data_IF_785346200147
#
_entry.id   IF_785346200147
#
_cell.length_a   1.000
_cell.length_b   1.000
_cell.length_c   1.000
_cell.angle_alpha   90.00
_cell.angle_beta   90.00
_cell.angle_gamma   90.00
#
_symmetry.space_group_name_H-M   'P 1'
#
loop_
_entity.id
_entity.type
_entity.pdbx_description
1 polymer ?
#
# COMPACT_ATOMS: atom_id res chain seq x y z
N UNK A 1 14.22 7.56 2.33
CA UNK A 1 14.34 5.91 2.64
C UNK A 1 13.81 4.91 1.62
N UNK A 2 14.76 4.52 1.00
CA UNK A 2 14.15 3.15 0.51
C UNK A 2 14.37 1.43 0.76
N UNK A 3 13.08 0.41 0.75
CA UNK A 3 13.12 -0.82 1.05
C UNK A 3 12.81 -1.74 0.10
N UNK A 4 13.79 -2.82 0.09
CA UNK A 4 13.14 -3.74 -0.85
C UNK A 4 11.61 -4.68 -0.06
N UNK A 5 10.94 -5.05 -1.05
CA UNK A 5 9.44 -5.43 -0.68
C UNK A 5 9.83 -6.36 0.65
N UNK A 6 10.88 -7.49 0.67
CA UNK A 6 11.48 -8.55 1.62
C UNK A 6 11.46 -7.57 3.13
N UNK A 7 12.37 -6.74 2.92
CA UNK A 7 12.78 -5.56 4.02
C UNK A 7 11.53 -5.03 4.38
N UNK A 8 10.35 -4.68 3.39
CA UNK A 8 9.49 -3.98 3.91
C UNK A 8 7.82 -4.75 4.88
N UNK A 9 8.04 -5.97 4.14
CA UNK A 9 7.13 -7.40 4.71
C UNK A 9 7.78 -7.50 6.07
N UNK A 10 8.62 -7.72 6.31
CA UNK A 10 9.18 -7.80 7.51
C UNK A 10 9.36 -6.92 8.44
N UNK A 11 9.37 -5.27 8.06
CA UNK A 11 8.98 -4.90 8.97
C UNK A 11 7.17 -4.27 9.50
N UNK A 12 6.55 -4.44 7.96
CA UNK A 12 5.40 -4.45 8.76
C UNK A 12 4.59 -5.39 9.43
N UNK A 13 4.96 -6.58 9.24
CA UNK A 13 5.25 -7.79 10.42
C UNK A 13 5.18 -7.21 11.79
N UNK A 14 6.19 -6.47 12.31
CA UNK A 14 6.72 -6.07 13.72
C UNK A 14 6.08 -4.79 14.02
N UNK A 15 5.20 -3.96 12.50
CA UNK A 15 5.03 -2.46 13.30
C UNK A 15 3.13 -2.67 13.33
N UNK A 16 2.60 -3.60 12.50
CA UNK A 16 1.28 -3.99 12.77
C UNK A 16 0.37 -4.40 13.86
N UNK A 17 0.62 -4.78 14.87
CA UNK A 17 0.15 -4.53 16.09
C UNK A 17 -0.29 -2.88 16.71
N UNK A 18 1.20 -2.75 16.52
CA UNK A 18 0.90 -0.99 16.99
C UNK A 18 0.30 -0.20 16.37
N UNK A 19 0.23 -0.41 14.78
CA UNK A 19 -0.40 0.25 14.33
C UNK A 19 -2.21 -0.07 14.62
N UNK A 20 -2.31 -1.16 14.35
CA UNK A 20 -3.65 -1.52 15.11
C UNK A 20 -4.50 -0.59 15.91
N UNK A 21 -3.16 -1.36 16.97
CA UNK A 21 -3.83 -0.33 18.29
C UNK A 21 -3.52 1.11 18.36
N UNK A 22 -3.17 1.87 17.80
CA UNK A 22 -3.37 3.26 17.34
C UNK A 22 -4.31 3.52 16.45
N UNK A 23 -5.44 2.64 15.92
CA UNK A 23 -6.65 2.72 15.11
C UNK A 23 -5.60 3.26 13.56
N UNK A 24 -4.51 3.18 13.30
CA UNK A 24 -4.19 3.67 12.10
C UNK A 24 -4.52 3.26 10.62
N UNK A 25 -4.87 3.79 9.76
CA UNK A 25 -5.67 3.72 8.72
C UNK A 25 -5.62 4.76 7.93
N UNK A 26 -5.96 3.33 6.22
CA UNK A 26 -5.51 4.04 5.06
C UNK A 26 -7.14 4.68 4.50
N UNK A 27 -7.80 5.71 3.69
CA UNK A 27 -8.73 5.75 3.39
C UNK A 27 -8.17 5.67 1.83
N UNK A 28 -8.69 5.08 0.84
CA UNK A 28 -8.23 4.77 -0.84
C UNK A 28 -9.65 5.46 -1.22
N UNK A 29 -9.17 5.89 -2.88
CA UNK A 29 -11.00 6.63 -3.24
C UNK A 29 -9.95 6.98 -4.50
N UNK A 30 -11.29 7.10 -5.66
CA UNK A 30 -10.97 7.49 -7.08
C UNK A 30 -9.82 6.00 -7.81
N UNK A 31 -10.52 4.53 -7.49
CA UNK A 31 -9.69 3.77 -7.59
C UNK A 31 -9.84 3.23 -9.12
N UNK A 32 -8.73 3.10 -9.79
CA UNK A 32 -8.64 2.80 -11.37
C UNK A 32 -8.03 1.61 -11.57
N UNK A 33 -8.77 0.74 -12.53
CA UNK A 33 -8.34 -0.91 -12.34
C UNK A 33 -7.87 -0.65 -14.09
N UNK A 34 -6.70 -1.31 -14.34
CA UNK A 34 -6.11 -1.44 -16.19
C UNK A 34 -5.50 -2.60 -15.89
N UNK A 35 -5.52 -3.48 -17.24
CA UNK A 35 -4.97 -4.52 -16.98
C UNK A 35 -3.38 -4.46 -17.67
N UNK A 36 -2.71 -5.27 -17.20
CA UNK A 36 -1.51 -5.32 -17.75
C UNK A 36 -0.58 -6.53 -18.42
N UNK A 37 0.49 -6.79 -18.89
CA UNK A 37 1.06 -8.03 -19.30
C UNK A 37 0.81 -8.69 -18.24
N UNK A 38 1.10 -8.46 -16.89
CA UNK A 38 1.45 -9.17 -15.43
C UNK A 38 0.21 -9.63 -14.93
N UNK A 39 -0.84 -8.83 -15.32
CA UNK A 39 -2.17 -9.09 -14.31
C UNK A 39 -2.81 -7.98 -14.49
N UNK A 40 -3.62 -7.36 -13.24
CA UNK A 40 -4.04 -5.92 -13.00
C UNK A 40 -3.34 -4.62 -12.50
N UNK A 41 -3.21 -3.76 -12.57
CA UNK A 41 -2.09 -2.64 -12.63
C UNK A 41 -3.91 -1.61 -11.54
N UNK A 42 -3.95 -1.86 -10.31
CA UNK A 42 -4.51 -0.90 -9.42
C UNK A 42 -3.74 0.99 -9.13
N UNK A 43 -4.38 1.90 -9.53
CA UNK A 43 -3.90 2.98 -8.73
C UNK A 43 -4.95 3.58 -8.68
N UNK A 44 -5.11 3.88 -6.95
CA UNK A 44 -5.79 5.55 -6.12
C UNK A 44 -5.59 6.11 -5.58
N UNK A 45 -6.43 7.39 -5.46
CA UNK A 45 -5.29 8.17 -4.29
C UNK A 45 -5.16 7.41 -2.41
N UNK A 46 -4.48 7.08 -1.57
CA UNK A 46 -4.28 7.05 -0.25
C UNK A 46 -4.14 7.91 0.64
N UNK A 47 -5.22 7.93 1.30
CA UNK A 47 -5.14 9.04 2.26
C UNK A 47 -4.95 8.56 3.78
N UNK A 48 -3.77 8.64 4.35
CA UNK A 48 -3.16 8.57 5.26
C UNK A 48 -4.27 9.14 6.86
N UNK A 49 -5.18 8.28 7.64
CA UNK A 49 -5.83 9.54 8.46
C UNK A 49 -4.50 9.88 9.88
N UNK A 50 -3.67 8.68 10.57
CA UNK A 50 -3.12 9.22 11.15
C UNK A 50 -2.25 10.29 10.72
N UNK A 51 -1.54 10.40 9.61
CA UNK A 51 -0.69 11.30 8.98
C UNK A 51 -0.90 12.62 8.47
N UNK A 52 -2.33 12.64 8.50
CA UNK A 52 -3.27 13.82 7.63
C UNK A 52 -2.06 13.62 6.02
N UNK A 53 -2.06 12.95 5.34
CA UNK A 53 -1.13 12.72 4.36
C UNK A 53 -1.92 12.37 3.25
N UNK A 54 -2.06 12.90 1.93
CA UNK A 54 -3.10 12.08 0.74
C UNK A 54 -1.48 11.89 -0.49
N UNK A 55 -1.32 10.37 -0.48
CA UNK A 55 -0.35 10.00 -1.61
C UNK A 55 -1.17 9.48 -2.84
N UNK A 56 -0.93 10.35 -3.79
CA UNK A 56 -1.49 10.42 -4.99
C UNK A 56 -1.22 9.62 -6.27
N UNK A 57 0.38 9.23 -6.02
CA UNK A 57 1.15 8.04 -6.78
C UNK A 57 0.98 6.59 -6.24
N UNK A 58 0.30 6.44 -5.28
CA UNK A 58 -0.14 4.50 -5.07
C UNK A 58 -0.39 3.93 -6.11
N UNK A 59 0.44 2.84 -6.22
CA UNK A 59 -0.42 1.66 -7.67
C UNK A 59 0.20 0.31 -6.44
N UNK A 60 -0.51 -0.70 -7.00
CA UNK A 60 -0.14 -1.92 -6.80
C UNK A 60 -0.68 -3.23 -8.24
N UNK A 61 0.06 -3.64 -8.23
CA UNK A 61 -0.14 -4.88 -9.76
C UNK A 61 -0.25 -6.01 -8.85
N UNK A 62 -1.30 -6.67 -9.23
CA UNK A 62 -1.55 -8.25 -8.89
C UNK A 62 -1.80 -9.02 -9.89
N UNK A 63 -1.39 -10.19 -9.88
CA UNK A 63 -1.51 -11.47 -10.90
C UNK A 63 -2.02 -12.44 -9.42
N UNK A 64 -3.41 -13.06 -10.51
CA UNK A 64 -3.83 -14.35 -10.43
C UNK A 64 -2.95 -15.38 -10.20
N UNK A 65 -2.42 -16.22 -9.59
CA UNK A 65 -1.79 -17.59 -8.85
C UNK A 65 -2.61 -18.93 -9.86
N UNK A 66 -2.44 -19.88 -10.15
CA UNK A 66 -2.79 -20.86 -10.37
C UNK A 66 -3.65 -21.57 -9.98
N UNK A 67 -3.76 -21.26 -8.61
CA UNK A 67 -4.68 -21.31 -7.23
C UNK A 67 -5.59 -21.02 -7.09
N UNK A 68 -5.81 -19.81 -8.34
CA UNK A 68 -6.94 -18.70 -8.38
C UNK A 68 -6.70 -17.66 -7.35
N UNK A 69 -5.64 -17.37 -6.44
CA UNK A 69 -5.57 -16.38 -5.68
C UNK A 69 -5.28 -15.30 -6.34
N UNK A 70 -4.55 -14.14 -5.75
CA UNK A 70 -4.22 -12.95 -5.93
C UNK A 70 -3.18 -12.13 -5.04
N UNK A 71 -2.37 -12.59 -6.07
CA UNK A 71 -0.49 -11.92 -5.04
C UNK A 71 -0.41 -10.34 -5.49
N UNK A 72 0.39 -9.53 -4.44
CA UNK A 72 0.54 -8.97 -4.70
C UNK A 72 2.31 -9.07 -5.77
N UNK A 73 2.41 -8.90 -7.21
CA UNK A 73 3.49 -8.50 -7.50
C UNK A 73 4.71 -7.43 -7.23
N UNK A 74 3.76 -6.08 -6.94
CA UNK A 74 4.76 -4.82 -7.10
C UNK A 74 3.55 -3.36 -6.42
N UNK A 75 4.27 -2.93 -5.03
CA UNK A 75 3.54 -1.73 -4.44
C UNK A 75 3.98 -0.58 -4.25
N UNK A 76 3.43 0.26 -5.21
CA UNK A 76 4.07 1.41 -4.56
C UNK A 76 3.59 2.40 -3.97
N UNK A 77 3.68 2.81 -2.48
CA UNK A 77 3.49 3.86 -1.89
C UNK A 77 4.57 5.21 -1.46
N UNK A 78 3.99 6.32 -1.21
CA UNK A 78 4.56 6.75 -0.54
C UNK A 78 3.94 7.61 1.02
N UNK A 79 5.05 8.14 1.80
CA UNK A 79 4.42 8.11 3.00
C UNK A 79 5.81 9.34 3.81
N UNK A 80 5.03 10.04 4.71
CA UNK A 80 5.72 11.33 5.40
C UNK A 80 6.01 11.09 6.63
N UNK A 81 7.09 11.21 7.33
CA UNK A 81 7.01 11.79 8.71
C UNK A 81 5.73 12.02 9.08
N UNK A 82 5.18 11.64 10.06
CA UNK A 82 4.35 12.38 11.16
C UNK A 82 4.47 13.75 11.31
N UNK A 83 3.38 14.61 10.69
CA UNK A 83 2.87 16.34 11.09
C UNK A 83 2.99 16.12 12.58
N UNK A 84 4.13 16.69 13.13
CA UNK A 84 4.22 17.41 14.67
C UNK A 84 3.29 19.01 14.41
N UNK A 85 2.24 18.67 14.97
CA UNK A 85 1.18 19.75 15.45
C UNK A 85 1.12 19.94 16.98
#
# INVERSE_FOLDING_TARGET
MSFTGAQWKQLVQKIMPLAKANNDKNTFSEIRISKVESGYKIKAKRYSDRKCYMDTGYYMILKRQEGGELAILEEYMETKPLSNY
#
